data_IF_287824321246
#
_entry.id   IF_287824321246
#
_cell.length_a   1.000
_cell.length_b   1.000
_cell.length_c   1.000
_cell.angle_alpha   90.00
_cell.angle_beta   90.00
_cell.angle_gamma   90.00
#
_symmetry.space_group_name_H-M   'P 1'
#
loop_
_entity.id
_entity.type
_entity.pdbx_description
1 polymer ?
#
# COMPACT_ATOMS: atom_id res chain seq x y z
N UNK A 1 23.63 -54.79 8.16
CA UNK A 1 23.84 -54.25 6.87
C UNK A 1 23.53 -52.80 7.09
N UNK A 2 24.64 -51.39 7.07
CA UNK A 2 24.12 -50.29 6.86
C UNK A 2 24.98 -50.08 5.57
N UNK A 3 24.28 -49.63 4.89
CA UNK A 3 24.61 -48.85 3.04
C UNK A 3 24.32 -47.42 3.40
N UNK A 4 25.24 -46.48 3.89
CA UNK A 4 25.64 -45.05 3.89
C UNK A 4 25.60 -44.86 2.56
N UNK A 5 24.74 -43.60 2.14
CA UNK A 5 24.19 -42.48 0.88
C UNK A 5 24.81 -41.84 1.41
N UNK A 6 26.05 -41.63 1.42
CA UNK A 6 26.83 -40.54 1.06
C UNK A 6 26.71 -39.64 -0.54
N UNK A 7 25.92 -38.72 0.06
CA UNK A 7 25.44 -37.43 -1.20
C UNK A 7 26.83 -36.77 -0.92
N UNK A 8 27.56 -37.10 -2.38
CA UNK A 8 28.87 -36.33 -3.07
C UNK A 8 28.14 -35.00 -3.16
N UNK A 9 28.47 -33.99 -2.76
CA UNK A 9 28.37 -32.45 -3.28
C UNK A 9 29.37 -32.46 -4.36
N UNK A 10 28.64 -32.50 -5.35
CA UNK A 10 29.15 -32.17 -6.69
C UNK A 10 29.55 -30.65 -6.81
N UNK A 11 30.69 -29.93 -6.38
CA UNK A 11 31.26 -29.08 -6.69
C UNK A 11 31.25 -28.48 -8.41
N UNK A 12 30.12 -27.34 -8.63
CA UNK A 12 29.71 -27.43 -10.28
C UNK A 12 30.26 -26.54 -10.42
N UNK A 13 31.50 -26.71 -11.56
CA UNK A 13 32.71 -26.41 -12.20
C UNK A 13 31.82 -25.06 -13.01
N UNK A 14 32.92 -23.72 -13.14
CA UNK A 14 32.16 -22.63 -14.23
C UNK A 14 31.80 -23.26 -15.30
N UNK A 15 32.05 -24.36 -15.95
CA UNK A 15 32.05 -24.65 -17.50
C UNK A 15 30.97 -25.00 -17.65
N UNK A 16 30.47 -25.93 -16.29
CA UNK A 16 29.11 -26.28 -16.76
C UNK A 16 27.72 -25.24 -16.25
N UNK A 17 28.50 -23.97 -15.78
CA UNK A 17 27.72 -22.33 -16.01
C UNK A 17 27.45 -21.83 -17.24
N UNK A 18 28.57 -21.67 -17.95
CA UNK A 18 28.37 -21.22 -18.98
C UNK A 18 27.87 -21.87 -20.12
N UNK A 19 27.66 -23.39 -20.04
CA UNK A 19 27.16 -24.27 -21.01
C UNK A 19 25.70 -24.13 -20.61
N UNK A 20 25.39 -23.99 -19.45
CA UNK A 20 23.98 -23.52 -19.08
C UNK A 20 23.30 -22.21 -19.46
N UNK A 21 24.02 -21.20 -19.23
CA UNK A 21 23.56 -20.02 -19.69
C UNK A 21 23.38 -19.99 -20.85
N UNK A 22 24.08 -20.41 -21.75
CA UNK A 22 24.08 -20.30 -23.48
C UNK A 22 23.01 -21.09 -23.74
N UNK A 23 22.39 -22.23 -23.11
CA UNK A 23 21.22 -23.11 -23.66
C UNK A 23 19.88 -22.45 -23.11
N UNK A 24 20.12 -21.48 -22.05
CA UNK A 24 18.87 -20.94 -21.48
C UNK A 24 19.04 -19.76 -21.61
N UNK A 25 19.78 -18.88 -23.13
CA UNK A 25 19.94 -17.57 -23.10
C UNK A 25 18.90 -16.78 -22.97
N UNK A 26 17.57 -17.56 -23.66
CA UNK A 26 16.25 -17.01 -23.49
C UNK A 26 15.80 -16.21 -22.33
N UNK A 27 15.37 -17.19 -21.49
CA UNK A 27 15.15 -16.65 -19.84
C UNK A 27 16.19 -15.43 -19.13
N UNK A 28 17.43 -15.45 -19.48
CA UNK A 28 17.97 -14.93 -19.04
C UNK A 28 17.82 -13.26 -19.78
N UNK A 29 17.58 -13.54 -21.18
CA UNK A 29 17.21 -12.08 -21.77
C UNK A 29 15.23 -11.64 -21.30
N UNK A 30 14.63 -12.60 -21.08
CA UNK A 30 13.63 -12.00 -20.33
C UNK A 30 14.07 -11.24 -19.25
N UNK A 31 14.80 -12.26 -18.29
CA UNK A 31 14.89 -11.49 -17.10
C UNK A 31 15.94 -9.94 -16.87
N UNK A 32 16.33 -9.67 -17.96
CA UNK A 32 17.16 -8.34 -18.51
C UNK A 32 16.41 -7.43 -18.46
N UNK A 33 14.74 -7.35 -18.71
CA UNK A 33 14.03 -6.18 -18.88
C UNK A 33 13.54 -5.97 -17.53
N UNK A 34 13.26 -6.64 -16.48
CA UNK A 34 12.63 -6.48 -15.56
C UNK A 34 13.98 -5.59 -14.49
N UNK A 35 15.22 -6.96 -14.69
CA UNK A 35 16.26 -6.59 -13.90
C UNK A 35 16.54 -5.05 -14.14
N UNK A 36 16.85 -4.27 -15.57
CA UNK A 36 17.04 -3.39 -15.85
C UNK A 36 15.92 -1.91 -15.40
N UNK A 37 15.01 -2.61 -15.37
CA UNK A 37 13.39 -1.92 -15.11
C UNK A 37 13.95 -1.60 -13.27
N UNK A 38 13.96 -2.47 -12.77
CA UNK A 38 14.82 -2.29 -11.07
C UNK A 38 15.40 -1.23 -10.69
N UNK A 39 16.86 -1.72 -11.40
CA UNK A 39 17.69 -0.61 -11.28
C UNK A 39 17.89 0.91 -11.35
N UNK A 40 17.00 0.93 -12.71
CA UNK A 40 16.47 2.08 -12.94
C UNK A 40 15.38 2.84 -12.24
N UNK A 41 14.33 2.50 -11.93
CA UNK A 41 13.54 3.06 -11.26
C UNK A 41 13.29 2.64 -9.56
N UNK A 42 13.97 1.61 -9.28
CA UNK A 42 13.79 1.79 -7.55
C UNK A 42 14.99 1.67 -7.21
N UNK A 43 16.27 0.87 -7.89
CA UNK A 43 17.53 1.37 -7.14
C UNK A 43 18.47 2.78 -7.18
N UNK A 44 18.17 3.40 -8.78
CA UNK A 44 18.60 4.67 -8.80
C UNK A 44 18.12 5.86 -7.79
N UNK A 45 16.71 5.80 -7.66
CA UNK A 45 16.44 6.82 -6.60
C UNK A 45 16.55 6.67 -5.39
N UNK A 46 16.63 5.23 -4.98
CA UNK A 46 17.68 5.15 -3.79
C UNK A 46 18.88 5.73 -3.37
N UNK A 47 19.61 6.41 -4.55
CA UNK A 47 20.62 7.70 -4.20
C UNK A 47 20.33 8.77 -3.94
N UNK A 48 19.09 8.88 -4.03
CA UNK A 48 18.41 10.35 -3.49
C UNK A 48 18.35 10.15 -1.77
N UNK A 49 18.63 9.00 -1.35
CA UNK A 49 18.66 9.27 0.07
C UNK A 49 20.01 10.27 0.84
N UNK A 50 20.85 10.64 0.12
CA UNK A 50 21.86 10.90 0.26
C UNK A 50 21.42 13.04 0.49
N UNK A 51 20.28 13.13 -0.54
CA UNK A 51 19.43 14.51 -0.40
C UNK A 51 19.37 14.73 1.79
N UNK A 52 19.10 13.96 1.89
CA UNK A 52 18.34 13.92 3.53
C UNK A 52 20.04 14.74 4.41
N UNK A 53 21.22 14.42 4.48
CA UNK A 53 22.33 14.88 4.67
C UNK A 53 22.61 16.49 3.86
N UNK A 54 21.79 16.40 2.67
CA UNK A 54 22.46 17.64 2.08
C UNK A 54 21.18 18.95 2.51
N UNK A 55 21.83 20.16 2.35
CA UNK A 55 20.89 21.13 1.96
C UNK A 55 20.51 21.46 0.76
N UNK A 56 19.30 20.52 0.01
CA UNK A 56 19.36 20.32 -0.95
C UNK A 56 19.14 21.56 -1.89
N UNK A 57 19.10 21.76 -3.00
CA UNK A 57 19.37 23.40 -4.04
C UNK A 57 18.90 22.79 -5.49
N UNK A 58 17.61 23.07 -5.92
CA UNK A 58 17.16 22.49 -6.86
C UNK A 58 18.17 22.82 -8.37
N UNK A 59 18.65 24.00 -8.06
CA UNK A 59 19.76 24.45 -9.44
C UNK A 59 21.16 24.03 -9.09
N UNK A 60 21.84 23.45 -8.18
CA UNK A 60 23.18 22.65 -7.75
C UNK A 60 22.73 20.87 -8.04
N UNK A 61 21.27 20.81 -7.85
CA UNK A 61 21.65 19.34 -8.34
C UNK A 61 21.91 18.06 -6.89
N UNK A 62 21.62 17.51 -7.14
CA UNK A 62 22.20 16.47 -5.56
C UNK A 62 23.51 16.91 -5.77
N UNK A 63 24.36 16.78 -6.45
CA UNK A 63 25.96 16.34 -6.34
C UNK A 63 26.66 17.87 -5.78
N UNK A 64 26.01 18.77 -6.35
CA UNK A 64 26.60 20.28 -5.93
C UNK A 64 25.84 20.82 -4.76
N UNK A 65 25.02 20.42 -4.09
CA UNK A 65 24.64 20.87 -3.01
C UNK A 65 25.28 20.72 -1.65
N UNK A 66 25.70 22.01 -0.99
CA UNK A 66 26.55 21.55 0.25
C UNK A 66 26.30 20.42 1.16
N UNK A 67 26.82 19.67 2.01
CA UNK A 67 26.67 18.67 2.88
C UNK A 67 26.48 19.41 4.57
N UNK A 68 25.37 19.20 5.15
CA UNK A 68 24.80 19.53 6.09
C UNK A 68 24.31 18.61 7.26
N UNK A 69 24.96 17.60 6.99
CA UNK A 69 25.04 16.35 8.25
C UNK A 69 23.64 16.06 8.47
N UNK A 70 23.66 15.87 10.00
CA UNK A 70 22.11 15.57 10.48
C UNK A 70 21.23 16.66 11.15
N UNK A 71 21.85 18.08 10.05
CA UNK A 71 20.79 19.32 9.83
C UNK A 71 19.15 18.92 10.06
N UNK A 72 18.91 18.64 8.67
CA UNK A 72 17.74 18.23 8.49
C UNK A 72 16.55 17.46 8.94
N UNK A 73 17.48 16.62 9.50
CA UNK A 73 17.05 15.40 10.65
C UNK A 73 16.45 16.19 11.95
N UNK A 74 17.23 17.11 12.79
CA UNK A 74 16.70 17.92 13.69
C UNK A 74 15.63 18.60 13.49
N UNK A 75 15.84 19.12 11.98
CA UNK A 75 14.60 20.46 11.44
C UNK A 75 13.39 19.63 11.93
N UNK A 76 13.57 18.00 10.81
CA UNK A 76 12.43 17.76 10.86
C UNK A 76 11.36 17.09 12.08
N UNK A 77 12.68 16.79 13.35
CA UNK A 77 11.82 16.25 14.83
C UNK A 77 11.66 17.30 15.77
N UNK A 78 12.02 18.57 15.17
CA UNK A 78 11.62 20.01 16.05
C UNK A 78 10.59 20.28 15.39
N UNK A 79 10.01 19.96 14.24
CA UNK A 79 8.70 20.14 13.47
C UNK A 79 7.36 19.61 14.23
N UNK A 80 6.02 20.13 14.38
CA UNK A 80 4.99 19.83 14.68
C UNK A 80 4.28 19.16 13.85
N UNK A 81 4.75 19.70 12.21
CA UNK A 81 3.78 18.80 11.52
C UNK A 81 4.41 17.68 11.56
N UNK A 82 5.66 17.43 11.29
CA UNK A 82 6.35 15.87 11.20
C UNK A 82 5.25 15.05 12.30
N UNK A 83 5.38 15.63 13.83
CA UNK A 83 4.72 14.88 14.69
C UNK A 83 3.33 14.51 14.50
N UNK A 84 3.02 15.20 13.93
CA UNK A 84 1.29 15.19 13.47
C UNK A 84 1.24 14.00 12.36
N UNK A 85 2.10 14.38 11.62
CA UNK A 85 2.12 13.39 10.27
C UNK A 85 2.32 11.92 10.70
N UNK A 86 3.11 12.18 11.64
CA UNK A 86 3.51 10.42 11.69
C UNK A 86 2.64 9.81 12.62
N UNK A 87 2.03 10.91 13.89
CA UNK A 87 0.47 10.56 15.09
C UNK A 87 -0.26 9.71 13.55
N UNK A 88 -0.62 10.71 12.17
CA UNK A 88 -1.95 10.53 11.56
C UNK A 88 -1.68 9.19 11.00
N UNK A 89 -0.54 9.07 10.40
CA UNK A 89 -0.16 7.74 9.68
C UNK A 89 0.02 6.46 10.63
N UNK A 90 0.62 6.73 11.87
CA UNK A 90 0.33 5.44 12.94
C UNK A 90 -1.14 4.77 13.22
N UNK A 91 -2.11 6.04 13.47
CA UNK A 91 -3.31 6.03 13.87
C UNK A 91 -3.75 5.79 12.12
N UNK A 92 -4.02 5.76 11.23
CA UNK A 92 -4.38 5.65 10.13
C UNK A 92 -4.25 3.90 9.90
N UNK A 93 -2.66 3.26 9.77
CA UNK A 93 -2.09 2.14 9.90
C UNK A 93 -2.94 1.14 10.99
N UNK A 94 -2.28 1.42 11.99
CA UNK A 94 -3.06 0.33 12.98
C UNK A 94 -4.59 0.32 13.20
N UNK A 95 -5.44 1.20 12.53
CA UNK A 95 -6.72 0.96 12.50
C UNK A 95 -6.94 0.12 11.43
N UNK A 96 -6.22 0.16 9.98
CA UNK A 96 -6.34 -0.62 9.36
C UNK A 96 -5.37 -1.78 9.13
N UNK A 97 -4.75 -2.31 10.24
CA UNK A 97 -4.75 -3.44 10.79
C UNK A 97 -5.70 -4.00 11.50
N UNK A 98 -6.40 -3.32 12.68
CA UNK A 98 -6.92 -3.87 13.49
C UNK A 98 -8.28 -4.16 12.83
N UNK A 99 -8.84 -3.26 11.79
CA UNK A 99 -10.46 -3.20 11.53
C UNK A 99 -9.80 -3.93 10.09
N UNK A 100 -9.38 -3.66 8.78
CA UNK A 100 -8.91 -4.10 7.64
C UNK A 100 -8.46 -5.67 7.67
N UNK A 101 -8.20 -5.90 8.42
CA UNK A 101 -7.76 -7.63 8.49
C UNK A 101 -8.51 -8.43 9.08
N UNK A 102 -9.12 -8.00 9.86
CA UNK A 102 -10.71 -9.05 10.46
C UNK A 102 -11.55 -9.25 10.23
N UNK A 103 -12.10 -8.12 9.68
CA UNK A 103 -13.34 -8.20 8.77
C UNK A 103 -13.28 -9.04 7.49
N UNK A 104 -12.69 -8.73 6.29
CA UNK A 104 -12.23 -10.22 5.08
C UNK A 104 -12.28 -10.72 5.64
N UNK A 105 -11.63 -11.63 6.96
CA UNK A 105 -11.82 -13.19 8.03
C UNK A 105 -13.12 -13.00 7.91
N UNK A 106 -13.43 -12.56 8.96
CA UNK A 106 -14.92 -12.52 9.42
C UNK A 106 -16.17 -12.87 7.90
N UNK A 107 -15.70 -12.14 7.24
CA UNK A 107 -16.28 -12.26 5.86
C UNK A 107 -16.66 -13.52 5.12
N UNK A 108 -15.28 -14.15 5.25
CA UNK A 108 -14.91 -15.30 4.27
C UNK A 108 -15.84 -16.64 5.29
N UNK A 109 -15.36 -16.45 6.52
CA UNK A 109 -16.07 -17.64 7.24
C UNK A 109 -17.57 -17.73 7.16
N UNK A 110 -18.10 -16.20 7.09
CA UNK A 110 -19.85 -16.30 7.23
C UNK A 110 -20.15 -16.35 5.63
N UNK A 111 -19.18 -16.17 4.64
CA UNK A 111 -19.47 -16.89 3.17
C UNK A 111 -19.73 -18.32 3.34
N UNK A 112 -18.75 -18.72 3.80
CA UNK A 112 -18.95 -20.28 4.19
C UNK A 112 -19.56 -20.97 4.51
N UNK A 113 -20.28 -20.06 5.41
CA UNK A 113 -21.09 -20.68 6.27
C UNK A 113 -22.90 -20.90 5.88
N UNK A 114 -22.79 -19.89 4.54
CA UNK A 114 -24.11 -20.01 3.85
C UNK A 114 -23.85 -21.35 3.06
N UNK A 115 -25.07 -21.93 3.67
CA UNK A 115 -25.77 -23.07 2.55
C UNK A 115 -26.54 -23.43 1.39
N UNK A 116 -26.52 -21.91 0.93
CA UNK A 116 -26.53 -22.14 -0.55
C UNK A 116 -26.19 -21.34 -1.70
N UNK A 117 -25.44 -22.26 -2.32
CA UNK A 117 -24.64 -21.98 -3.42
C UNK A 117 -23.96 -21.14 -4.60
N UNK A 118 -26.00 -20.59 -4.48
CA UNK A 118 -26.50 -19.61 -5.54
C UNK A 118 -26.06 -18.13 -4.60
N UNK A 119 -26.46 -18.12 -3.29
CA UNK A 119 -26.39 -17.29 -2.33
C UNK A 119 -25.13 -16.37 -1.73
N UNK A 120 -24.46 -17.79 -1.96
CA UNK A 120 -22.61 -17.47 -1.96
C UNK A 120 -22.06 -16.77 -3.00
N UNK A 121 -22.40 -17.31 -4.00
CA UNK A 121 -21.81 -16.99 -5.53
C UNK A 121 -22.30 -15.22 -5.72
N UNK A 122 -23.78 -15.43 -5.22
CA UNK A 122 -23.64 -13.79 -5.81
C UNK A 122 -23.50 -12.60 -4.38
N UNK A 123 -23.28 -13.00 -3.43
CA UNK A 123 -22.73 -11.99 -2.50
C UNK A 123 -20.99 -12.19 -2.72
N UNK A 124 -20.47 -13.02 -3.00
CA UNK A 124 -19.03 -12.86 -3.28
C UNK A 124 -18.91 -11.67 -4.68
N UNK A 125 -19.82 -12.25 -5.80
CA UNK A 125 -19.80 -11.26 -6.66
C UNK A 125 -19.79 -10.01 -6.18
N UNK A 126 -21.00 -9.90 -5.07
CA UNK A 126 -21.34 -8.14 -5.05
C UNK A 126 -20.07 -7.39 -3.93
N UNK A 127 -19.21 -8.39 -3.28
CA UNK A 127 -18.19 -8.16 -2.49
C UNK A 127 -16.39 -7.65 -3.25
N UNK A 128 -17.19 -8.53 -4.27
CA UNK A 128 -15.61 -8.21 -5.43
C UNK A 128 -16.03 -6.86 -6.38
N UNK A 129 -16.93 -6.38 -6.16
CA UNK A 129 -17.67 -5.26 -7.18
C UNK A 129 -16.93 -3.66 -6.92
N UNK A 130 -16.93 -3.46 -5.85
CA UNK A 130 -15.45 -2.33 -5.19
C UNK A 130 -14.67 -2.14 -5.11
N UNK A 131 -13.60 -3.49 -5.35
CA UNK A 131 -12.51 -3.77 -5.56
C UNK A 131 -12.14 -3.47 -7.65
N UNK A 132 -13.01 -3.49 -8.25
CA UNK A 132 -12.78 -2.23 -9.47
C UNK A 132 -13.24 -1.28 -9.56
N UNK A 133 -13.70 -0.91 -8.20
CA UNK A 133 -13.35 0.97 -8.56
C UNK A 133 -12.12 1.31 -8.02
N UNK A 134 -11.40 2.62 -9.05
CA UNK A 134 -10.68 3.01 -8.41
C UNK A 134 -10.51 3.97 -7.24
N UNK A 135 -9.84 4.37 -6.60
CA UNK A 135 -9.81 5.02 -5.46
C UNK A 135 -10.27 6.62 -5.73
N UNK A 136 -9.89 7.47 -6.92
CA UNK A 136 -10.45 8.06 -7.39
C UNK A 136 -11.76 8.07 -7.71
N UNK A 137 -12.41 7.13 -8.50
CA UNK A 137 -14.25 7.07 -8.35
C UNK A 137 -14.36 7.17 -6.55
N UNK A 138 -13.86 6.50 -6.02
CA UNK A 138 -14.82 5.88 -4.36
C UNK A 138 -14.28 7.49 -3.60
N UNK A 139 -13.12 8.33 -4.01
CA UNK A 139 -13.11 9.43 -3.33
C UNK A 139 -14.00 10.60 -3.99
N UNK A 140 -14.78 10.74 -4.73
CA UNK A 140 -15.31 10.94 -5.53
C UNK A 140 -16.98 10.98 -4.88
N UNK A 141 -17.19 9.80 -4.79
CA UNK A 141 -18.14 9.62 -4.15
C UNK A 141 -18.15 9.44 -2.60
N UNK A 142 -17.27 9.82 -2.00
CA UNK A 142 -17.41 9.98 -0.42
C UNK A 142 -17.58 11.53 -0.50
N UNK A 143 -16.80 12.18 -1.23
CA UNK A 143 -17.07 13.65 -1.29
C UNK A 143 -18.60 14.24 -1.41
N UNK A 144 -19.10 13.23 -2.47
CA UNK A 144 -20.93 13.58 -2.70
C UNK A 144 -21.37 13.76 -1.61
N UNK A 145 -21.08 12.19 -0.83
CA UNK A 145 -22.31 11.68 0.11
C UNK A 145 -21.62 12.12 1.59
N UNK A 146 -20.97 12.95 1.89
CA UNK A 146 -20.29 13.47 2.88
C UNK A 146 -20.40 14.82 3.42
N UNK A 147 -19.92 15.45 2.32
CA UNK A 147 -20.11 16.79 1.94
C UNK A 147 -21.35 17.74 2.48
N UNK A 148 -21.05 18.88 3.21
CA UNK A 148 -22.25 19.82 3.68
C UNK A 148 -23.19 19.74 3.33
N UNK A 149 -23.42 19.90 2.05
CA UNK A 149 -24.31 20.04 1.32
C UNK A 149 -24.90 18.18 0.52
N UNK A 150 -24.01 17.71 1.15
CA UNK A 150 -24.12 15.87 0.71
C UNK A 150 -25.43 15.48 1.13
N UNK A 151 -25.47 14.17 0.07
CA UNK A 151 -26.80 13.23 0.63
C UNK A 151 -26.97 12.85 2.26
N UNK A 152 -26.15 12.53 2.78
CA UNK A 152 -25.89 12.47 3.99
C UNK A 152 -26.62 13.48 5.62
N UNK A 153 -25.84 14.54 4.82
CA UNK A 153 -26.36 15.87 5.62
C UNK A 153 -27.48 16.25 5.62
N UNK A 154 -28.21 16.08 4.10
CA UNK A 154 -29.97 16.23 3.96
C UNK A 154 -30.46 15.48 4.61
N UNK A 155 -30.34 13.77 4.44
CA UNK A 155 -30.95 13.52 5.53
C UNK A 155 -31.10 13.54 7.13
N UNK A 156 -29.86 14.05 7.54
CA UNK A 156 -29.83 14.80 8.90
C UNK A 156 -30.62 15.62 8.87
N UNK A 157 -30.51 16.40 8.00
CA UNK A 157 -31.59 17.74 8.06
C UNK A 157 -32.95 17.97 7.98
N UNK A 158 -33.08 16.64 6.86
CA UNK A 158 -34.85 16.27 6.91
C UNK A 158 -35.08 15.62 8.21
N UNK A 159 -34.14 14.74 8.84
CA UNK A 159 -34.77 14.53 10.35
C UNK A 159 -34.85 15.12 11.45
N UNK A 160 -34.67 16.33 11.53
CA UNK A 160 -34.53 17.88 12.41
C UNK A 160 -33.14 17.79 13.03
N UNK A 161 -32.20 17.19 12.78
CA UNK A 161 -30.50 17.57 13.09
C UNK A 161 -29.98 18.56 12.28
N UNK A 162 -28.94 18.73 13.25
CA UNK A 162 -27.82 19.99 11.80
C UNK A 162 -27.06 19.54 11.06
N UNK A 163 -26.36 19.98 10.22
CA UNK A 163 -25.26 19.58 9.00
C UNK A 163 -23.72 19.43 10.00
N UNK A 164 -23.40 18.19 9.81
CA UNK A 164 -22.71 17.93 9.88
C UNK A 164 -20.88 18.12 9.42
N UNK A 165 -20.21 18.30 9.48
CA UNK A 165 -18.62 18.08 8.55
C UNK A 165 -17.89 17.52 9.12
N UNK A 166 -18.56 16.29 8.05
CA UNK A 166 -17.71 15.06 7.98
C UNK A 166 -16.26 14.81 7.67
N UNK A 167 -16.17 15.89 6.21
CA UNK A 167 -15.02 15.93 5.49
C UNK A 167 -13.49 16.64 6.57
N UNK A 168 -14.23 17.69 7.23
CA UNK A 168 -13.17 18.52 8.21
C UNK A 168 -13.14 17.92 9.10
N UNK A 169 -13.51 16.80 10.08
CA UNK A 169 -13.46 16.55 11.16
C UNK A 169 -12.25 15.18 10.79
N UNK A 170 -11.24 15.25 11.92
CA UNK A 170 -10.20 14.42 11.34
C UNK A 170 -10.97 12.94 12.52
N UNK A 171 -11.65 12.80 12.96
CA UNK A 171 -11.77 11.81 13.72
C UNK A 171 -13.25 11.03 12.84
N UNK A 172 -13.84 11.63 12.42
CA UNK A 172 -14.99 11.43 11.42
C UNK A 172 -14.56 10.71 9.67
N UNK A 173 -13.37 11.64 9.80
CA UNK A 173 -12.56 11.28 8.28
C UNK A 173 -12.45 9.94 8.54
N UNK A 174 -11.46 9.49 9.71
CA UNK A 174 -11.20 8.32 9.94
C UNK A 174 -11.88 7.16 10.03
N UNK A 175 -12.65 7.18 10.36
CA UNK A 175 -13.69 6.46 10.37
C UNK A 175 -14.27 6.32 8.48
N UNK A 176 -14.41 7.15 7.73
CA UNK A 176 -15.06 6.57 6.22
C UNK A 176 -13.82 5.95 6.01
N UNK A 177 -12.77 6.78 6.23
CA UNK A 177 -11.39 6.39 5.26
C UNK A 177 -11.48 4.74 5.91
N UNK A 178 -11.76 3.89 7.06
CA UNK A 178 -11.49 2.54 7.69
C UNK A 178 -12.39 2.05 6.76
N UNK A 179 -13.53 2.57 6.86
CA UNK A 179 -15.05 1.98 6.25
C UNK A 179 -15.21 1.93 4.79
N UNK A 180 -15.07 2.74 3.69
CA UNK A 180 -14.52 2.77 2.29
C UNK A 180 -13.23 1.91 2.02
N UNK A 181 -11.71 1.71 3.06
CA UNK A 181 -10.85 0.62 2.91
C UNK A 181 -11.63 -0.75 3.20
N UNK A 182 -12.48 -0.86 4.15
CA UNK A 182 -12.34 -2.49 3.85
C UNK A 182 -13.86 -2.56 3.02
N UNK A 183 -14.78 -1.73 1.98
CA UNK A 183 -15.72 -2.17 1.80
C UNK A 183 -14.66 -2.38 0.45
N UNK A 184 -13.66 -1.56 -0.09
CA UNK A 184 -13.23 -1.91 -1.37
C UNK A 184 -12.62 -3.32 -1.14
N UNK A 185 -11.36 -3.33 -0.27
CA UNK A 185 -10.44 -4.27 0.21
C UNK A 185 -10.96 -5.97 0.91
N UNK A 186 -12.25 -5.63 0.86
CA UNK A 186 -12.88 -7.02 1.31
C UNK A 186 -13.12 -8.10 0.65
N UNK A 187 -13.11 -8.00 -1.09
CA UNK A 187 -13.75 -8.53 -1.79
C UNK A 187 -12.30 -9.44 -2.59
#
# INVERSE_FOLDING_TARGET
MRRGCEMKKKKMSGIRVKSYVKNHWQLYAMLLIPVVYMILFKYKPMLGVVVAFKKFNVFQGIWDSPWVGLANFQEAFTSADFWSALKNTLILNIGDLLIGFPIPILLAVFLNELRSSKIRKTTQTLLYLPNFLSWVIISGIVTQLFSSSGLVNNVINACGGESVSFLSSPFLWRFIYWFFGVWQGAG
#
